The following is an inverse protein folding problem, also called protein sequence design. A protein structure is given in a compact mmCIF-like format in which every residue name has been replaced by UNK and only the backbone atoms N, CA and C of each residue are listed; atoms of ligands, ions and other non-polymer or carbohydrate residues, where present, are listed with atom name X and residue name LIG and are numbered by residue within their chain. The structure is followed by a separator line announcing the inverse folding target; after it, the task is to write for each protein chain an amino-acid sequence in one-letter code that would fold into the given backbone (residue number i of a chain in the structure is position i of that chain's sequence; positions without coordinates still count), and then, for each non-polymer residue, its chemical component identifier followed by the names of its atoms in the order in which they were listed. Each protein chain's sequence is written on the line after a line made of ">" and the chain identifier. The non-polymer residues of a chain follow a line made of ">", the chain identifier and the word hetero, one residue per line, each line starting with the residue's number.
data_IF_283643439686
#
_entry.id   IF_283643439686
#
_cell.length_a   1.000
_cell.length_b   1.000
_cell.length_c   1.000
_cell.angle_alpha   90.00
_cell.angle_beta   90.00
_cell.angle_gamma   90.00
#
_symmetry.space_group_name_H-M   'P 1'
#
loop_
_entity.id
_entity.type
_entity.pdbx_description
1 polymer ?
#
# COMPACT_ATOMS: atom_id res chain seq x y z
N UNK A 1 62.86 -15.77 -38.41
CA UNK A 1 61.48 -15.65 -37.31
C UNK A 1 62.33 -15.08 -36.52
N UNK A 2 62.37 -13.75 -35.60
CA UNK A 2 63.38 -13.38 -34.39
C UNK A 2 62.38 -13.86 -33.13
N UNK A 3 63.05 -14.34 -32.25
CA UNK A 3 62.39 -14.78 -31.26
C UNK A 3 61.88 -13.40 -29.89
N UNK A 4 62.06 -12.22 -30.01
CA UNK A 4 61.62 -11.22 -29.64
C UNK A 4 60.61 -10.92 -30.97
N UNK A 5 59.84 -11.30 -31.73
CA UNK A 5 58.50 -10.80 -32.46
C UNK A 5 57.61 -12.00 -31.86
N UNK A 6 58.11 -13.33 -31.61
CA UNK A 6 56.84 -14.23 -31.28
C UNK A 6 56.38 -13.58 -30.02
N UNK A 7 56.98 -13.50 -28.65
CA UNK A 7 57.52 -13.25 -27.46
C UNK A 7 56.23 -11.85 -27.25
N UNK A 8 56.71 -10.94 -28.26
CA UNK A 8 55.97 -9.53 -27.98
C UNK A 8 54.49 -9.65 -28.90
N UNK A 9 54.22 -10.66 -29.62
CA UNK A 9 53.02 -11.10 -30.13
C UNK A 9 52.14 -11.87 -29.53
N UNK A 10 52.76 -12.76 -28.16
CA UNK A 10 51.69 -13.76 -27.75
C UNK A 10 51.70 -12.93 -26.50
N UNK A 11 52.70 -11.75 -26.20
CA UNK A 11 52.35 -10.43 -24.97
C UNK A 11 50.80 -9.48 -25.41
N UNK A 12 51.48 -9.00 -26.01
CA UNK A 12 50.00 -8.40 -26.79
C UNK A 12 48.81 -8.97 -27.23
N UNK A 13 48.91 -10.39 -27.43
CA UNK A 13 47.69 -10.93 -27.87
C UNK A 13 46.84 -11.09 -27.03
N UNK A 14 47.45 -11.65 -25.45
CA UNK A 14 47.37 -12.12 -24.39
C UNK A 14 46.74 -10.77 -23.49
N UNK A 15 47.19 -9.69 -23.73
CA UNK A 15 46.46 -8.43 -23.43
C UNK A 15 45.48 -8.10 -23.75
N UNK A 16 45.59 -7.84 -25.21
CA UNK A 16 44.05 -8.10 -25.93
C UNK A 16 43.14 -8.49 -25.70
N UNK A 17 43.19 -10.39 -25.54
CA UNK A 17 42.24 -11.14 -25.36
C UNK A 17 41.82 -11.14 -23.56
N UNK A 18 42.61 -10.50 -22.72
CA UNK A 18 42.15 -9.84 -21.10
C UNK A 18 41.05 -8.85 -21.56
N UNK A 19 41.65 -8.00 -22.36
CA UNK A 19 41.06 -6.85 -22.57
C UNK A 19 39.76 -6.60 -23.03
N UNK A 20 39.45 -7.86 -24.19
CA UNK A 20 37.91 -7.95 -24.73
C UNK A 20 37.28 -9.15 -23.46
N UNK A 21 38.28 -9.91 -22.77
CA UNK A 21 37.31 -10.32 -21.97
C UNK A 21 36.71 -9.40 -20.85
N UNK A 22 37.44 -8.88 -20.34
CA UNK A 22 37.18 -7.90 -19.28
C UNK A 22 36.11 -7.05 -19.93
N UNK A 23 36.09 -6.54 -21.02
CA UNK A 23 35.07 -5.89 -21.82
C UNK A 23 33.45 -6.81 -21.68
N UNK A 24 33.37 -7.92 -22.37
CA UNK A 24 32.93 -8.67 -22.39
C UNK A 24 32.04 -9.01 -21.39
N UNK A 25 32.96 -9.30 -20.28
CA UNK A 25 32.65 -9.42 -18.49
C UNK A 25 31.62 -8.09 -18.41
N UNK A 26 31.97 -7.15 -18.36
CA UNK A 26 31.91 -5.99 -17.67
C UNK A 26 30.48 -5.42 -18.50
N UNK A 27 29.90 -6.22 -19.79
CA UNK A 27 28.75 -6.15 -20.27
C UNK A 27 27.85 -7.16 -20.27
N UNK A 28 28.46 -8.05 -19.81
CA UNK A 28 27.51 -9.24 -19.34
C UNK A 28 27.11 -8.97 -17.99
N UNK A 29 27.48 -8.54 -17.41
CA UNK A 29 27.48 -8.39 -15.52
C UNK A 29 26.23 -6.78 -15.62
N UNK A 30 26.99 -5.98 -16.13
CA UNK A 30 25.72 -4.98 -16.28
C UNK A 30 24.44 -5.39 -16.95
N UNK A 31 24.31 -6.57 -17.72
CA UNK A 31 22.96 -7.01 -18.31
C UNK A 31 22.43 -7.79 -17.44
N UNK A 32 22.91 -8.79 -16.84
CA UNK A 32 23.01 -9.08 -15.76
C UNK A 32 22.14 -8.20 -14.49
N UNK A 33 22.77 -7.23 -14.09
CA UNK A 33 22.48 -6.07 -13.04
C UNK A 33 20.97 -5.82 -13.32
N UNK A 34 21.29 -5.45 -14.88
CA UNK A 34 19.69 -4.72 -15.21
C UNK A 34 18.55 -5.47 -15.19
N UNK A 35 18.98 -6.77 -15.36
CA UNK A 35 17.79 -7.88 -15.42
C UNK A 35 17.30 -7.99 -13.96
N UNK A 36 18.11 -7.73 -13.02
CA UNK A 36 18.01 -8.36 -11.94
C UNK A 36 17.54 -7.07 -11.14
N UNK A 37 17.72 -5.86 -10.88
CA UNK A 37 16.93 -5.08 -10.95
C UNK A 37 15.40 -4.78 -11.69
N UNK A 38 15.28 -5.17 -12.96
CA UNK A 38 14.02 -5.25 -13.58
C UNK A 38 13.22 -6.05 -12.61
N UNK A 39 13.39 -7.50 -12.29
CA UNK A 39 12.94 -8.89 -11.81
C UNK A 39 12.49 -7.79 -10.47
N UNK A 40 13.14 -7.60 -10.28
CA UNK A 40 13.23 -7.50 -8.07
C UNK A 40 11.54 -6.32 -8.28
N UNK A 41 11.69 -5.33 -8.70
CA UNK A 41 10.62 -3.91 -9.58
C UNK A 41 9.66 -4.31 -9.89
N UNK A 42 9.85 -5.77 -10.42
CA UNK A 42 8.02 -5.98 -10.81
C UNK A 42 7.34 -6.81 -9.71
N UNK A 43 8.61 -7.83 -9.12
CA UNK A 43 8.19 -8.57 -7.68
C UNK A 43 7.25 -7.36 -6.59
N UNK A 44 8.72 -6.47 -6.47
CA UNK A 44 8.14 -5.69 -5.21
C UNK A 44 6.67 -4.77 -6.03
N UNK A 45 6.60 -4.46 -6.99
CA UNK A 45 4.99 -3.93 -7.67
C UNK A 45 4.00 -5.00 -7.74
N UNK A 46 4.12 -6.20 -8.16
CA UNK A 46 3.31 -7.51 -7.87
C UNK A 46 2.85 -7.54 -6.70
N UNK A 47 3.62 -7.39 -5.30
CA UNK A 47 3.52 -8.17 -4.43
C UNK A 47 2.73 -7.05 -3.42
N UNK A 48 2.85 -5.50 -3.64
CA UNK A 48 2.06 -4.29 -3.34
C UNK A 48 0.61 -4.27 -4.07
N UNK A 49 0.57 -4.92 -5.42
CA UNK A 49 -1.18 -4.77 -5.92
C UNK A 49 -1.79 -5.83 -5.19
N UNK A 50 -1.04 -6.97 -4.95
CA UNK A 50 -1.73 -8.11 -4.28
C UNK A 50 -2.05 -7.64 -2.77
N UNK A 51 -1.63 -6.79 -2.07
CA UNK A 51 -1.64 -6.76 -0.52
C UNK A 51 -2.93 -5.53 -0.72
N UNK A 52 -2.54 -4.92 -2.06
CA UNK A 52 -3.67 -3.98 -1.97
C UNK A 52 -4.92 -4.33 -2.49
N UNK A 53 -5.32 -5.16 -3.74
CA UNK A 53 -6.55 -5.99 -3.91
C UNK A 53 -7.08 -6.73 -2.47
N UNK A 54 -6.35 -7.10 -1.16
CA UNK A 54 -6.69 -7.88 -0.26
C UNK A 54 -6.94 -6.44 0.99
N UNK A 55 -6.35 -5.36 1.34
CA UNK A 55 -6.67 -4.44 1.72
C UNK A 55 -7.90 -3.39 1.28
N UNK A 56 -8.67 -3.34 0.07
CA UNK A 56 -9.25 -2.78 -0.79
C UNK A 56 -10.77 -3.68 -0.11
N UNK A 57 -10.64 -4.93 -0.19
CA UNK A 57 -11.85 -6.09 0.50
C UNK A 57 -11.66 -5.43 1.56
N UNK A 58 -11.35 -5.49 2.89
CA UNK A 58 -11.87 -4.78 4.08
C UNK A 58 -11.99 -3.86 4.10
N UNK A 59 -11.28 -2.60 3.52
CA UNK A 59 -11.99 -1.56 3.24
C UNK A 59 -13.10 -1.55 2.85
N UNK A 60 -14.01 -2.23 2.01
CA UNK A 60 -14.98 -1.78 1.81
C UNK A 60 -16.20 -2.33 2.53
N UNK A 61 -16.10 -3.38 3.48
CA UNK A 61 -16.40 -3.70 4.76
C UNK A 61 -16.34 -2.39 5.58
N UNK A 62 -15.51 -2.07 6.20
CA UNK A 62 -15.38 -0.99 7.34
C UNK A 62 -15.68 0.01 6.37
N UNK A 63 -16.26 0.75 4.66
CA UNK A 63 -16.61 1.69 4.50
C UNK A 63 -18.29 1.40 4.64
N UNK A 64 -18.89 0.21 3.69
CA UNK A 64 -20.16 -0.09 4.46
C UNK A 64 -20.63 -0.20 5.63
N UNK A 65 -20.09 -0.61 6.78
CA UNK A 65 -20.24 -0.25 8.27
C UNK A 65 -20.02 1.06 8.64
N UNK A 66 -19.07 2.09 8.15
CA UNK A 66 -19.21 3.43 8.33
C UNK A 66 -20.28 4.56 8.21
N UNK A 67 -20.88 3.47 6.77
CA UNK A 67 -22.20 4.51 6.20
C UNK A 67 -23.62 4.21 7.18
N UNK A 68 -23.58 2.98 7.47
CA UNK A 68 -24.33 2.22 8.24
C UNK A 68 -24.53 2.92 9.90
N UNK A 69 -23.04 3.02 10.47
CA UNK A 69 -23.17 4.35 11.31
C UNK A 69 -23.46 5.46 10.98
N UNK A 70 -23.54 5.96 10.41
CA UNK A 70 -23.76 7.35 9.66
C UNK A 70 -25.42 7.43 9.65
N UNK A 71 -25.58 6.68 8.89
CA UNK A 71 -27.30 6.63 9.09
C UNK A 71 -27.66 6.50 10.56
N UNK A 72 -27.88 5.69 11.28
CA UNK A 72 -27.95 5.32 12.57
C UNK A 72 -27.77 6.75 13.42
N UNK A 73 -26.26 7.22 13.46
CA UNK A 73 -26.41 8.45 14.22
C UNK A 73 -26.99 9.51 14.05
N UNK A 74 -27.53 9.74 12.55
CA UNK A 74 -28.04 11.11 11.88
C UNK A 74 -29.70 11.02 11.91
N UNK A 75 -29.95 9.23 11.95
CA UNK A 75 -31.38 9.34 12.23
C UNK A 75 -31.73 10.05 13.44
N UNK A 76 -30.58 10.63 14.68
CA UNK A 76 -30.99 10.39 16.02
C UNK A 76 -32.14 9.64 16.67
N UNK A 77 -31.68 8.82 16.49
CA UNK A 77 -33.13 7.09 17.17
C UNK A 77 -32.02 6.36 18.35
N UNK A 78 -32.44 7.11 19.34
CA UNK A 78 -31.18 6.09 20.52
C UNK A 78 -32.17 4.84 21.02
N UNK A 79 -33.17 3.96 19.94
CA UNK A 79 -33.46 3.35 20.48
C UNK A 79 -32.54 1.77 20.84
N UNK A 80 -33.07 0.67 21.39
CA UNK A 80 -32.22 -0.37 22.13
C UNK A 80 -31.62 -1.04 20.73
N UNK A 81 -32.21 -1.23 19.63
CA UNK A 81 -31.54 -1.38 18.91
C UNK A 81 -31.19 -0.75 17.78
N UNK A 82 -31.07 0.34 17.89
CA UNK A 82 -30.06 1.42 17.47
C UNK A 82 -28.59 1.10 17.90
N UNK A 83 -28.68 0.88 19.09
CA UNK A 83 -27.90 0.84 20.26
C UNK A 83 -27.29 -0.43 19.88
N UNK A 84 -27.66 -1.71 19.50
CA UNK A 84 -27.26 -2.61 19.37
C UNK A 84 -26.71 -3.06 17.84
N UNK A 85 -27.27 -2.30 16.91
CA UNK A 85 -26.63 -2.38 15.69
C UNK A 85 -25.56 -1.71 15.55
N UNK A 86 -25.36 -0.22 16.10
CA UNK A 86 -24.05 0.53 16.41
C UNK A 86 -23.17 -0.48 16.97
N UNK A 87 -23.16 -1.03 17.85
CA UNK A 87 -21.92 -2.08 18.45
C UNK A 87 -21.76 -3.06 17.79
N UNK A 88 -22.83 -3.87 16.76
CA UNK A 88 -22.43 -4.54 16.09
C UNK A 88 -21.48 -4.38 14.69
N UNK A 89 -21.60 -2.83 14.43
CA UNK A 89 -21.25 -2.57 13.32
C UNK A 89 -20.05 -1.84 13.36
N UNK A 90 -19.67 -1.35 14.82
CA UNK A 90 -18.38 -1.20 15.36
C UNK A 90 -17.22 -2.29 15.62
N UNK A 91 -17.80 -3.49 15.94
CA UNK A 91 -16.82 -4.69 16.26
C UNK A 91 -16.81 -5.26 14.46
N UNK A 92 -17.79 -5.23 13.79
CA UNK A 92 -16.81 -5.44 12.39
C UNK A 92 -15.76 -4.17 11.74
N UNK A 93 -15.75 -3.29 12.37
CA UNK A 93 -14.89 -2.75 11.75
C UNK A 93 -13.53 -3.34 12.52
N UNK A 94 -13.75 -3.53 13.89
CA UNK A 94 -12.54 -3.74 14.73
C UNK A 94 -11.59 -5.24 14.13
N UNK A 95 -12.92 -6.16 14.02
CA UNK A 95 -12.50 -7.28 12.92
C UNK A 95 -11.86 -6.83 11.84
N UNK A 96 -12.53 -6.29 10.64
CA UNK A 96 -11.95 -5.53 9.72
C UNK A 96 -10.60 -4.67 10.03
N UNK A 97 -10.11 -4.16 10.88
CA UNK A 97 -8.99 -3.51 11.05
C UNK A 97 -8.16 -4.74 11.89
N UNK A 98 -8.33 -5.98 12.27
CA UNK A 98 -7.42 -6.71 12.55
C UNK A 98 -6.95 -7.67 11.60
N UNK A 99 -7.62 -7.82 10.56
CA UNK A 99 -7.37 -8.35 9.37
C UNK A 99 -6.66 -7.14 8.34
N UNK A 100 -6.90 -5.97 8.09
CA UNK A 100 -5.77 -5.53 7.66
C UNK A 100 -4.64 -4.94 7.83
N UNK A 101 -4.12 -5.28 9.18
CA UNK A 101 -3.22 -5.10 10.46
C UNK A 101 -2.67 -6.76 9.83
N UNK A 102 -3.05 -7.79 9.88
CA UNK A 102 -2.65 -8.81 9.91
C UNK A 102 -1.66 -9.18 8.23
N UNK A 103 -2.19 -7.98 7.17
CA UNK A 103 -1.24 -7.94 6.16
C UNK A 103 0.37 -7.72 6.10
N UNK A 104 0.93 -7.96 5.08
CA UNK A 104 2.52 -8.17 5.44
C UNK A 104 2.95 -7.02 4.90
N UNK A 105 3.04 -5.83 5.85
CA UNK A 105 3.10 -4.76 6.01
C UNK A 105 4.68 -4.45 5.15
N UNK A 106 5.79 -4.68 5.02
CA UNK A 106 6.74 -4.93 3.95
C UNK A 106 6.73 -4.84 2.78
N UNK A 107 5.41 -5.57 2.10
CA UNK A 107 4.76 -4.80 1.03
C UNK A 107 4.32 -3.94 0.92
N UNK A 108 3.67 -2.78 1.78
CA UNK A 108 3.59 -1.75 1.35
C UNK A 108 5.05 -1.49 1.09
N UNK A 109 4.30 -0.34 -0.14
CA UNK A 109 5.64 0.43 -0.36
C UNK A 109 6.10 1.88 0.11
N UNK A 110 7.29 2.34 0.12
CA UNK A 110 7.88 3.23 1.41
C UNK A 110 6.89 4.57 0.86
N UNK A 111 6.69 4.66 -0.36
CA UNK A 111 6.20 6.32 -1.30
C UNK A 111 4.61 6.15 -0.63
N UNK A 112 3.96 5.24 -0.31
CA UNK A 112 2.54 5.17 0.62
C UNK A 112 2.19 4.53 1.49
N UNK A 113 3.17 4.39 2.51
CA UNK A 113 3.17 3.77 3.77
C UNK A 113 3.00 4.92 4.96
N UNK A 114 2.76 6.10 4.76
CA UNK A 114 2.68 7.73 5.49
C UNK A 114 0.82 7.28 5.00
N UNK A 115 0.48 7.01 3.78
CA UNK A 115 -1.12 7.21 3.84
C UNK A 115 -1.75 6.20 4.11
N UNK A 116 -0.94 5.06 4.32
CA UNK A 116 -1.52 3.73 4.67
C UNK A 116 -1.98 4.07 6.11
N UNK A 117 -0.64 4.31 6.92
CA UNK A 117 -0.71 4.78 8.71
C UNK A 117 -1.93 5.51 8.42
N UNK A 118 -2.13 6.86 7.68
CA UNK A 118 -3.24 7.69 8.15
C UNK A 118 -4.69 7.36 8.24
N UNK A 119 -4.49 6.08 6.62
CA UNK A 119 -5.82 5.40 6.78
C UNK A 119 -6.07 4.64 8.13
N UNK A 120 -5.71 3.80 8.50
CA UNK A 120 -6.16 2.75 9.73
C UNK A 120 -6.04 3.65 10.82
N UNK A 121 -5.32 4.86 11.01
CA UNK A 121 -5.65 6.20 12.16
C UNK A 121 -7.19 6.67 11.84
N UNK A 122 -7.14 7.13 10.88
CA UNK A 122 -8.94 7.30 10.76
C UNK A 122 -9.79 6.65 10.99
N UNK A 123 -9.73 5.31 10.60
CA UNK A 123 -10.53 3.92 10.44
C UNK A 123 -10.68 4.06 12.59
N UNK A 124 -9.41 4.21 12.89
CA UNK A 124 -9.67 3.87 14.41
C UNK A 124 -10.17 4.79 15.34
N UNK A 125 -10.29 6.33 14.90
CA UNK A 125 -10.33 7.25 15.16
C UNK A 125 -11.83 7.59 15.14
N UNK A 126 -12.94 6.98 13.84
CA UNK A 126 -13.78 7.21 13.39
C UNK A 126 -15.09 6.32 14.56
N UNK A 127 -14.60 4.85 14.73
CA UNK A 127 -14.66 3.77 15.30
C UNK A 127 -14.72 4.28 17.16
N UNK A 128 -13.71 4.88 17.54
CA UNK A 128 -13.91 5.65 18.92
C UNK A 128 -14.66 6.69 18.82
N UNK A 129 -14.88 7.57 17.61
CA UNK A 129 -15.70 8.68 17.83
C UNK A 129 -17.50 7.68 18.02
N UNK A 130 -17.44 7.11 16.96
CA UNK A 130 -18.88 6.26 17.10
C UNK A 130 -19.25 5.39 18.17
N UNK A 131 -18.30 4.76 19.06
CA UNK A 131 -18.65 4.25 20.29
C UNK A 131 -18.79 5.51 21.18
N UNK A 132 -18.42 6.45 21.33
CA UNK A 132 -18.58 8.23 22.28
C UNK A 132 -20.07 8.46 22.09
N UNK A 133 -20.32 8.30 20.74
CA UNK A 133 -21.53 9.01 20.30
C UNK A 133 -22.84 8.35 21.39
N UNK A 134 -22.60 6.93 21.65
CA UNK A 134 -23.32 6.14 22.71
C UNK A 134 -23.61 7.34 24.06
N UNK A 135 -22.49 7.61 24.08
CA UNK A 135 -22.43 8.20 25.81
C UNK A 135 -22.44 9.46 25.89
N UNK A 136 -22.35 10.53 24.60
CA UNK A 136 -22.68 11.76 25.03
C UNK A 136 -24.14 12.67 25.04
N UNK A 137 -24.04 13.75 26.00
CA UNK A 137 -25.50 14.57 26.23
C UNK A 137 -25.87 14.70 24.70
N UNK A 138 -27.19 14.81 24.61
CA UNK A 138 -27.79 15.34 23.82
C UNK A 138 -27.73 16.57 22.83
N UNK A 139 -27.03 17.92 23.42
CA UNK A 139 -26.52 18.60 23.40
C UNK A 139 -24.75 18.68 22.74
N UNK A 140 -24.25 17.68 22.68
CA UNK A 140 -23.00 17.46 21.81
C UNK A 140 -23.16 16.68 20.47
N UNK A 141 -24.26 15.20 20.47
CA UNK A 141 -24.34 14.66 19.50
C UNK A 141 -24.20 15.58 18.02
N UNK A 142 -25.08 16.52 17.84
CA UNK A 142 -24.80 17.04 16.45
C UNK A 142 -23.29 17.44 16.45
N UNK A 143 -22.36 17.81 17.37
CA UNK A 143 -20.95 18.35 16.90
C UNK A 143 -20.58 16.88 16.84
N UNK A 144 -20.88 15.65 17.13
CA UNK A 144 -19.75 14.36 17.29
C UNK A 144 -20.41 13.54 15.76
N UNK A 145 -21.54 14.27 15.29
CA UNK A 145 -21.78 13.27 14.04
C UNK A 145 -21.11 14.25 13.23
N UNK A 146 -21.21 15.94 12.84
CA UNK A 146 -19.99 16.75 12.14
C UNK A 146 -18.60 16.37 12.24
N UNK A 147 -18.34 15.81 13.50
CA UNK A 147 -16.92 15.44 13.51
C UNK A 147 -16.68 13.66 12.55
N UNK A 148 -17.60 12.89 12.92
CA UNK A 148 -17.96 11.61 12.47
C UNK A 148 -17.99 11.54 10.87
N UNK A 149 -18.47 12.57 10.31
CA UNK A 149 -18.11 13.31 8.87
C UNK A 149 -17.23 13.84 8.32
N UNK A 150 -16.60 14.80 9.27
CA UNK A 150 -15.44 15.44 8.33
C UNK A 150 -14.44 13.88 8.55
N UNK A 151 -13.84 13.05 9.78
CA UNK A 151 -13.38 11.53 9.88
C UNK A 151 -13.67 10.94 8.32
N UNK A 152 -15.02 10.82 8.08
CA UNK A 152 -15.45 9.96 6.19
C UNK A 152 -15.02 10.53 5.49
N UNK A 153 -14.90 11.68 5.78
CA UNK A 153 -14.25 12.20 3.84
C UNK A 153 -12.84 12.83 4.31
N UNK A 154 -12.01 12.76 5.37
CA UNK A 154 -10.62 12.38 5.40
C UNK A 154 -10.25 11.03 5.04
N UNK A 155 -10.79 9.66 5.38
CA UNK A 155 -10.65 8.36 5.04
C UNK A 155 -10.97 8.21 3.38
N UNK A 156 -11.93 8.51 3.05
CA UNK A 156 -12.21 8.60 1.27
C UNK A 156 -10.83 9.52 0.75
N UNK A 157 -10.48 10.43 1.24
CA UNK A 157 -9.34 11.22 0.25
C UNK A 157 -7.98 10.57 0.55
N UNK A 158 -8.14 10.09 1.70
CA UNK A 158 -6.51 9.10 1.70
C UNK A 158 -6.92 7.76 1.24
N UNK A 159 -8.36 6.93 1.34
CA UNK A 159 -8.30 6.35 -0.02
C UNK A 159 -8.07 6.04 -1.70
N UNK A 160 -8.58 7.78 -2.06
CA UNK A 160 -8.24 8.13 -3.40
C UNK A 160 -6.77 8.28 -3.67
N UNK A 161 -5.87 8.60 -2.47
CA UNK A 161 -4.35 8.59 -2.87
C UNK A 161 -3.84 7.35 -3.39
N UNK A 162 -4.28 6.47 -2.38
CA UNK A 162 -3.81 4.68 -1.94
C UNK A 162 -4.43 4.55 -3.43
N UNK A 163 -5.32 4.81 -4.13
CA UNK A 163 -6.23 4.05 -5.29
C UNK A 163 -5.34 4.78 -6.44
N UNK A 164 -5.14 5.92 -6.55
CA UNK A 164 -3.95 7.05 -7.28
C UNK A 164 -2.84 6.09 -7.60
N UNK A 165 -1.98 6.01 -6.26
CA UNK A 165 -0.83 5.09 -6.10
C UNK A 165 -0.77 3.72 -7.03
N UNK A 166 -1.75 3.08 -6.71
CA UNK A 166 -2.06 1.83 -7.06
C UNK A 166 -1.86 1.95 -8.99
N UNK A 167 -3.06 2.59 -8.94
CA UNK A 167 -2.99 2.92 -10.61
C UNK A 167 -1.95 3.50 -11.26
N UNK A 168 -0.72 4.02 -10.67
CA UNK A 168 0.60 4.59 -11.03
C UNK A 168 1.00 3.21 -11.00
N UNK A 169 1.14 2.25 -10.16
CA UNK A 169 1.95 1.29 -10.03
C UNK A 169 1.67 0.05 -11.34
N UNK A 170 0.60 0.17 -11.27
CA UNK A 170 -0.21 -0.87 -12.52
C UNK A 170 0.34 -0.47 -13.73
N UNK A 171 0.60 1.14 -14.07
CA UNK A 171 0.82 1.39 -15.03
C UNK A 171 2.74 1.39 -15.43
N UNK A 172 3.56 1.39 -14.17
CA UNK A 172 4.42 0.98 -14.31
C UNK A 172 5.14 -0.44 -15.02
N UNK A 173 4.21 -0.87 -13.85
CA UNK A 173 3.86 -2.88 -14.28
C UNK A 173 4.27 -2.97 -15.93
N UNK A 174 2.92 -2.58 -16.24
CA UNK A 174 2.44 -2.74 -17.97
C UNK A 174 3.92 -1.79 -18.72
N UNK A 175 4.27 -1.14 -18.28
CA UNK A 175 5.58 -0.70 -18.98
C UNK A 175 7.24 -1.57 -19.19
N UNK A 176 7.20 -2.29 -18.12
CA UNK A 176 8.44 -3.28 -17.20
C UNK A 176 8.22 -4.02 -18.24
N UNK A 177 7.10 -4.94 -18.26
CA UNK A 177 6.50 -6.11 -18.72
C UNK A 177 6.38 -5.97 -20.77
N UNK A 178 6.33 -4.62 -20.94
CA UNK A 178 6.93 -4.82 -23.04
C UNK A 178 8.18 -4.25 -22.71
#
# INVERSE_FOLDING_TARGET
>A
MDWHTIINSNFVGSLLGTSIAGLVTYFALKREINFQKKSREILEIEGFLKVYNMLNGYLNDVIFCIDKILEIVESNNNNYESIQRLQMLTNSIDESLSEIKSLPDEKIMVEIHLAYRVLLNQIKTFKTGANYFMTVPQSEKIKTIETLKEKYRRLNSVMETLNEFKNNQENILKKIKK
#
